data_IF_297320594465
#
_entry.id   IF_297320594465
#
_cell.length_a   1.000
_cell.length_b   1.000
_cell.length_c   1.000
_cell.angle_alpha   90.00
_cell.angle_beta   90.00
_cell.angle_gamma   90.00
#
_symmetry.space_group_name_H-M   'P 1'
#
loop_
_entity.id
_entity.type
_entity.pdbx_description
1 polymer ?
#
# COMPACT_ATOMS: atom_id res chain seq x y z
N UNK A 1 -39.77 -7.37 3.01
CA UNK A 1 -38.50 -8.33 3.42
C UNK A 1 -37.42 -7.53 4.27
N UNK A 2 -38.16 -7.42 5.76
CA UNK A 2 -37.15 -6.39 6.07
C UNK A 2 -35.50 -7.08 6.35
N UNK A 3 -34.36 -5.80 5.81
CA UNK A 3 -33.22 -6.25 6.00
C UNK A 3 -32.85 -6.64 7.81
N UNK A 4 -32.47 -8.05 7.95
CA UNK A 4 -31.64 -7.99 9.18
C UNK A 4 -30.76 -7.23 9.70
N UNK A 5 -30.60 -6.85 11.20
CA UNK A 5 -29.59 -5.79 10.69
C UNK A 5 -28.11 -6.82 10.95
N UNK A 6 -27.44 -5.64 10.30
CA UNK A 6 -26.23 -6.33 10.33
C UNK A 6 -25.12 -7.24 11.35
N UNK A 7 -25.04 -8.12 11.86
CA UNK A 7 -23.99 -8.07 12.76
C UNK A 7 -22.45 -7.37 12.90
N UNK A 8 -22.72 -7.22 13.70
CA UNK A 8 -21.17 -6.34 14.23
C UNK A 8 -20.13 -7.51 13.11
N UNK A 9 -18.76 -6.94 12.24
CA UNK A 9 -18.14 -7.42 11.72
C UNK A 9 -16.94 -7.45 12.48
N UNK A 10 -16.36 -8.29 13.36
CA UNK A 10 -15.10 -7.71 14.53
C UNK A 10 -13.85 -8.14 13.51
N UNK A 11 -13.75 -8.79 12.33
CA UNK A 11 -12.80 -9.62 11.59
C UNK A 11 -12.60 -8.35 10.64
N UNK A 12 -13.81 -7.79 10.19
CA UNK A 12 -13.99 -6.89 9.34
C UNK A 12 -13.17 -5.42 9.82
N UNK A 13 -13.84 -5.37 11.22
CA UNK A 13 -13.14 -3.75 12.49
C UNK A 13 -11.87 -4.15 12.31
N UNK A 14 -11.16 -5.08 13.08
CA UNK A 14 -9.71 -4.89 13.42
C UNK A 14 -8.89 -5.27 12.33
N UNK A 15 -9.59 -5.81 10.64
CA UNK A 15 -9.04 -5.04 9.46
C UNK A 15 -8.63 -3.78 9.00
N UNK A 16 -9.98 -3.25 9.23
CA UNK A 16 -9.78 -1.80 8.95
C UNK A 16 -8.75 -1.13 10.22
N UNK A 17 -9.32 -1.26 11.14
CA UNK A 17 -8.20 -0.61 12.15
C UNK A 17 -6.89 -0.61 11.98
N UNK A 18 -6.36 -2.00 11.66
CA UNK A 18 -5.04 -2.25 11.27
C UNK A 18 -4.80 -1.74 10.48
N UNK A 19 -5.30 -1.75 9.37
CA UNK A 19 -4.84 -0.77 8.06
C UNK A 19 -4.32 0.81 8.23
N UNK A 20 -5.55 1.49 9.08
CA UNK A 20 -5.87 2.78 9.62
C UNK A 20 -4.29 3.27 10.27
N UNK A 21 -4.30 2.09 11.08
CA UNK A 21 -2.91 2.57 12.05
C UNK A 21 -1.89 2.36 11.45
N UNK A 22 -1.42 1.29 10.32
CA UNK A 22 -0.13 1.07 9.83
C UNK A 22 -0.08 2.22 8.71
N UNK A 23 -1.20 2.54 8.22
CA UNK A 23 -0.81 3.99 6.98
C UNK A 23 -1.20 5.31 7.83
N UNK A 24 -1.29 5.77 8.74
CA UNK A 24 -0.88 6.60 9.76
C UNK A 24 -0.08 6.84 10.50
N UNK A 25 0.64 6.00 10.70
CA UNK A 25 2.22 6.08 11.37
C UNK A 25 3.10 6.59 9.88
N UNK A 26 2.92 5.83 9.08
CA UNK A 26 4.35 5.79 7.68
C UNK A 26 4.72 7.25 7.67
N UNK A 27 3.58 8.39 7.89
CA UNK A 27 4.04 9.40 7.67
C UNK A 27 5.23 10.24 7.93
N UNK A 28 4.92 10.01 9.81
CA UNK A 28 6.13 10.58 10.78
C UNK A 28 7.13 9.39 10.75
N UNK A 29 7.00 8.37 10.54
CA UNK A 29 8.12 7.33 10.40
C UNK A 29 9.16 7.59 9.09
N UNK A 30 8.80 7.55 8.04
CA UNK A 30 8.78 8.62 6.97
C UNK A 30 10.50 9.78 7.21
N UNK A 31 9.39 10.99 7.89
CA UNK A 31 9.80 11.83 8.29
C UNK A 31 10.98 12.09 9.47
N UNK A 32 10.79 10.99 10.28
CA UNK A 32 12.05 10.45 11.12
C UNK A 32 13.25 10.00 10.93
N UNK A 33 12.80 9.04 9.66
CA UNK A 33 13.79 8.34 9.02
C UNK A 33 14.59 9.12 7.90
N UNK A 34 14.03 10.08 7.14
CA UNK A 34 14.13 11.11 6.37
C UNK A 34 16.12 11.37 6.22
N UNK A 35 16.75 11.59 7.45
CA UNK A 35 17.97 12.17 7.60
C UNK A 35 18.90 10.70 7.54
N UNK A 36 18.47 9.85 7.78
CA UNK A 36 19.26 8.00 7.15
C UNK A 36 18.63 7.28 6.20
N UNK A 37 17.79 7.74 5.69
CA UNK A 37 17.59 6.93 4.51
C UNK A 37 16.93 8.03 2.96
N UNK A 38 17.57 7.42 2.03
CA UNK A 38 17.02 8.37 0.87
C UNK A 38 15.02 8.01 0.73
N UNK A 39 14.44 8.40 -0.07
CA UNK A 39 13.97 8.31 -0.34
C UNK A 39 13.72 6.79 -2.05
N UNK A 40 14.31 6.65 -2.43
CA UNK A 40 14.40 5.25 -2.90
C UNK A 40 14.98 4.09 -2.46
N UNK A 41 16.01 4.42 -1.14
CA UNK A 41 16.40 3.07 0.17
C UNK A 41 15.38 2.57 0.18
N UNK A 42 14.53 3.52 0.87
CA UNK A 42 12.91 2.98 1.49
C UNK A 42 12.54 2.29 0.63
N UNK A 43 12.22 2.81 -0.69
CA UNK A 43 11.25 1.81 -1.51
C UNK A 43 11.71 0.64 -2.55
N UNK A 44 13.26 0.68 -2.16
CA UNK A 44 14.14 -0.40 -2.45
C UNK A 44 14.24 -1.97 -1.73
N UNK A 45 14.07 -1.13 -0.86
CA UNK A 45 13.75 -2.06 0.38
C UNK A 45 12.41 -2.84 0.66
N UNK A 46 11.65 -1.84 0.14
CA UNK A 46 10.31 -2.41 0.23
C UNK A 46 9.79 -3.23 -0.43
N UNK A 47 9.53 -2.97 -1.81
CA UNK A 47 9.63 -3.66 -2.65
C UNK A 47 9.44 -5.14 -3.01
N UNK A 48 10.87 -5.37 -2.89
CA UNK A 48 11.61 -6.30 -2.99
C UNK A 48 11.07 -7.76 -1.43
N UNK A 49 10.89 -6.97 -0.55
CA UNK A 49 10.53 -7.96 1.02
C UNK A 49 8.90 -7.83 0.09
N UNK A 50 8.13 -7.15 -0.10
CA UNK A 50 6.89 -7.65 -0.54
C UNK A 50 6.43 -8.58 -1.64
N UNK A 51 7.54 -8.31 -2.36
CA UNK A 51 7.22 -9.09 -3.37
C UNK A 51 7.87 -10.90 -3.42
N UNK A 52 8.68 -10.67 -2.04
CA UNK A 52 8.94 -12.20 -1.77
C UNK A 52 7.95 -12.72 -0.90
N UNK A 53 7.11 -11.89 -0.19
CA UNK A 53 6.29 -12.40 0.26
C UNK A 53 4.95 -12.74 -0.28
N UNK A 54 4.63 -11.67 -1.11
CA UNK A 54 3.34 -12.51 -2.05
C UNK A 54 3.78 -13.41 -3.30
N UNK A 55 5.16 -13.62 -3.23
CA UNK A 55 5.77 -14.63 -4.56
C UNK A 55 5.61 -15.89 -3.85
N UNK A 56 4.90 -16.48 -2.85
CA UNK A 56 4.40 -17.73 -2.25
C UNK A 56 3.22 -18.23 -3.02
N UNK A 57 2.21 -17.30 -2.23
CA UNK A 57 1.05 -17.59 -2.75
C UNK A 57 0.28 -17.35 -3.80
N UNK A 58 1.35 -16.50 -4.92
CA UNK A 58 1.32 -16.27 -6.42
C UNK A 58 2.14 -17.81 -7.34
N UNK A 59 2.65 -18.02 -7.08
CA UNK A 59 3.42 -19.69 -7.50
C UNK A 59 3.00 -20.55 -7.21
N UNK A 60 1.70 -20.57 -5.83
CA UNK A 60 1.15 -21.83 -5.92
C UNK A 60 -0.04 -21.40 -6.81
N UNK A 61 -0.64 -20.76 -6.47
CA UNK A 61 -1.92 -20.29 -7.70
C UNK A 61 -1.72 -20.48 -8.42
N UNK A 62 -0.78 -20.13 -9.68
CA UNK A 62 0.57 -20.13 -10.80
C UNK A 62 0.26 -21.83 -11.28
N UNK A 63 0.62 -22.21 -10.65
CA UNK A 63 0.91 -23.69 -10.46
C UNK A 63 -0.36 -24.32 -10.28
N UNK A 64 -1.01 -23.83 -10.05
CA UNK A 64 -2.64 -24.74 -10.28
C UNK A 64 -3.27 -23.90 -11.55
N UNK A 65 -2.95 -23.26 -12.32
CA UNK A 65 -3.54 -22.73 -13.61
C UNK A 65 -4.17 -21.66 -13.26
N UNK A 66 -4.87 -21.25 -11.87
CA UNK A 66 -5.68 -19.71 -11.77
C UNK A 66 -4.73 -18.90 -12.11
N UNK A 67 -3.82 -18.43 -12.53
CA UNK A 67 -3.69 -17.25 -12.97
C UNK A 67 -3.15 -16.99 -14.44
N UNK A 68 -3.86 -16.60 -15.79
CA UNK A 68 -3.96 -16.15 -16.80
C UNK A 68 -2.82 -15.42 -17.00
N UNK A 69 -2.06 -16.20 -18.02
CA UNK A 69 -0.88 -15.51 -19.04
C UNK A 69 -0.96 -13.77 -19.04
N UNK A 70 -2.42 -13.82 -19.24
CA UNK A 70 -2.49 -12.43 -19.75
C UNK A 70 -2.48 -11.33 -18.42
N UNK A 71 -2.99 -11.90 -17.11
CA UNK A 71 -2.91 -11.08 -15.88
C UNK A 71 -1.32 -10.57 -15.58
N UNK A 72 -0.18 -11.14 -16.30
CA UNK A 72 1.14 -10.61 -15.99
C UNK A 72 1.16 -9.42 -17.08
N UNK A 73 0.65 -8.90 -18.10
CA UNK A 73 0.88 -8.49 -19.15
C UNK A 73 -0.34 -6.97 -18.72
N UNK A 74 -1.41 -7.47 -18.17
CA UNK A 74 -2.34 -6.57 -17.59
C UNK A 74 -1.84 -5.94 -16.20
N UNK A 75 -1.16 -6.47 -15.23
CA UNK A 75 -0.63 -6.01 -14.36
C UNK A 75 0.78 -5.17 -14.62
N UNK A 76 1.24 -4.66 -15.67
CA UNK A 76 2.58 -3.74 -16.06
C UNK A 76 2.12 -2.55 -15.63
N UNK A 77 1.03 -2.02 -16.40
CA UNK A 77 0.64 -0.42 -16.49
C UNK A 77 0.13 -0.51 -14.83
N UNK A 78 -0.96 -0.67 -13.99
CA UNK A 78 -1.14 -0.89 -12.69
C UNK A 78 0.28 -1.11 -11.75
N UNK A 79 1.04 -1.67 -12.18
CA UNK A 79 2.69 -1.74 -11.02
C UNK A 79 3.39 -0.64 -12.02
N UNK A 80 3.62 -0.13 -12.92
CA UNK A 80 4.44 1.02 -13.23
C UNK A 80 3.95 2.36 -12.66
N UNK A 81 2.06 2.70 -12.99
CA UNK A 81 1.81 3.60 -11.84
C UNK A 81 2.06 3.56 -10.47
N UNK A 82 2.23 2.57 -9.88
CA UNK A 82 2.41 2.55 -8.52
C UNK A 82 3.73 2.66 -8.24
N UNK A 83 4.84 1.92 -9.17
CA UNK A 83 6.03 2.47 -8.63
C UNK A 83 6.56 3.85 -8.99
N UNK A 84 5.67 4.22 -9.72
CA UNK A 84 6.00 5.93 -9.93
C UNK A 84 5.67 6.74 -8.99
N UNK A 85 4.26 6.63 -8.37
CA UNK A 85 3.59 7.17 -7.56
C UNK A 85 3.97 6.88 -6.11
N UNK A 86 4.50 5.92 -6.22
CA UNK A 86 5.36 5.10 -4.80
C UNK A 86 6.48 5.90 -4.74
N UNK A 87 7.48 6.39 -5.85
CA UNK A 87 8.71 7.04 -5.65
C UNK A 87 8.60 8.83 -5.33
N UNK A 88 7.30 9.54 -5.71
CA UNK A 88 7.36 10.21 -5.54
C UNK A 88 6.33 10.51 -3.74
N UNK A 89 6.07 9.79 -3.29
CA UNK A 89 5.55 9.31 -2.09
C UNK A 89 6.52 9.27 -1.16
N UNK A 90 7.62 8.35 -1.39
CA UNK A 90 9.07 8.16 -0.35
C UNK A 90 10.20 9.56 -0.52
N UNK A 91 9.81 10.81 -1.68
CA UNK A 91 9.97 11.77 -1.67
C UNK A 91 9.29 12.90 -0.97
N UNK A 92 8.72 12.38 -0.43
CA UNK A 92 7.16 13.80 -0.12
C UNK A 92 8.35 14.09 1.44
N UNK A 93 8.80 13.14 2.27
CA UNK A 93 9.27 13.74 3.56
C UNK A 93 10.36 15.05 3.46
N UNK A 94 10.66 14.89 2.10
CA UNK A 94 12.25 15.29 2.10
C UNK A 94 11.60 17.17 1.99
N UNK A 95 10.69 17.23 0.88
CA UNK A 95 9.85 18.79 0.94
C UNK A 95 8.46 19.03 1.56
N UNK A 96 7.90 18.01 2.84
CA UNK A 96 6.82 18.11 3.51
C UNK A 96 7.07 17.85 4.93
N UNK A 97 6.18 18.20 6.01
CA UNK A 97 6.07 17.84 7.00
C UNK A 97 5.12 16.43 7.17
N UNK A 98 5.02 16.10 8.08
CA UNK A 98 4.40 14.84 8.38
C UNK A 98 2.77 14.51 8.73
N UNK A 99 2.29 16.19 9.27
CA UNK A 99 1.25 16.65 9.22
C UNK A 99 0.86 16.76 7.51
N UNK A 100 1.67 17.64 7.18
CA UNK A 100 1.15 18.14 5.53
C UNK A 100 0.56 16.46 4.25
N UNK A 101 1.82 15.54 4.70
CA UNK A 101 1.59 14.46 4.03
C UNK A 101 0.93 13.54 4.20
N UNK A 102 0.36 13.74 5.55
CA UNK A 102 -1.31 12.91 6.21
C UNK A 102 -2.21 13.82 6.13
N UNK A 103 -2.41 14.99 5.49
CA UNK A 103 -3.46 15.62 5.67
C UNK A 103 -3.90 15.08 3.72
N UNK A 104 -3.04 15.70 2.81
CA UNK A 104 -2.65 15.16 1.55
C UNK A 104 -3.47 13.69 1.53
N UNK A 105 -2.35 12.59 1.63
CA UNK A 105 -3.02 11.77 1.72
C UNK A 105 -4.57 10.97 2.05
N UNK A 106 -5.15 11.99 3.32
CA UNK A 106 -6.49 11.70 3.47
C UNK A 106 -7.49 12.21 2.47
N UNK A 107 -7.14 13.63 1.17
CA UNK A 107 -8.08 14.13 0.18
C UNK A 107 -8.14 13.11 -0.71
N UNK A 108 -7.41 11.89 -1.24
CA UNK A 108 -7.77 10.93 -2.05
C UNK A 108 -8.81 10.17 -2.14
N UNK A 109 -9.46 10.39 -0.41
CA UNK A 109 -10.83 9.74 -0.46
C UNK A 109 -11.88 10.37 -1.00
N UNK A 110 -11.58 11.79 -1.68
CA UNK A 110 -12.43 12.03 -3.08
C UNK A 110 -12.12 12.06 -4.37
N UNK A 111 -10.95 11.17 -4.50
CA UNK A 111 -10.94 10.54 -5.56
C UNK A 111 -10.52 8.87 -5.97
N UNK A 112 -11.39 8.49 -4.65
CA UNK A 112 -11.54 7.15 -4.23
C UNK A 112 -12.70 6.52 -4.53
#
# INVERSE_FOLDING_TARGET
MNPKPKKFDLIGSLALAGSILCWSLIPAMLKYLEPYITGWESNAVRYPFASMLWAGPLYYFWRKGRVPRSVWKWALLPAGVNVFAQGLWAWLPYFNDASVIGFLARTSVVFA
#
